data_IF_833897912899
#
_entry.id   IF_833897912899
#
_cell.length_a   1.000
_cell.length_b   1.000
_cell.length_c   1.000
_cell.angle_alpha   90.00
_cell.angle_beta   90.00
_cell.angle_gamma   90.00
#
_symmetry.space_group_name_H-M   'P 1'
#
loop_
_entity.id
_entity.type
_entity.pdbx_description
1 polymer ?
#
# COMPACT_ATOMS: atom_id res chain seq x y z
N UNK A 1 -19.36 6.99 8.54
CA UNK A 1 -18.21 8.22 7.91
C UNK A 1 -19.12 8.89 6.50
N UNK A 2 -19.03 9.76 6.19
CA UNK A 2 -19.99 10.64 4.84
C UNK A 2 -18.34 10.17 4.21
N UNK A 3 -18.62 9.48 3.17
CA UNK A 3 -17.65 9.54 1.52
C UNK A 3 -17.95 11.10 1.03
N UNK A 4 -16.78 11.61 0.67
CA UNK A 4 -17.03 12.53 0.13
C UNK A 4 -16.95 12.06 -1.27
N UNK A 5 -18.60 12.62 -1.75
CA UNK A 5 -19.20 12.01 -2.93
C UNK A 5 -18.34 12.52 -4.40
N UNK A 6 -17.30 13.29 -4.49
CA UNK A 6 -16.71 13.90 -5.45
C UNK A 6 -15.37 12.73 -5.79
N UNK A 7 -15.19 11.82 -4.81
CA UNK A 7 -14.26 10.52 -4.83
C UNK A 7 -14.66 9.43 -5.62
N UNK A 8 -14.60 9.05 -6.98
CA UNK A 8 -14.98 7.54 -7.38
C UNK A 8 -14.47 6.82 -7.00
N UNK A 9 -13.43 6.66 -6.28
CA UNK A 9 -13.19 5.80 -5.02
C UNK A 9 -12.62 5.85 -3.67
N UNK A 10 -12.35 4.93 -2.82
CA UNK A 10 -11.99 5.33 -1.27
C UNK A 10 -11.33 6.28 -1.05
N UNK A 11 -10.58 6.83 -0.26
CA UNK A 11 -10.20 7.81 0.69
C UNK A 11 -8.29 7.25 0.13
N UNK A 12 -8.41 6.11 0.84
CA UNK A 12 -7.20 5.25 0.89
C UNK A 12 -6.72 4.95 -0.64
N UNK A 13 -7.23 3.95 -1.54
CA UNK A 13 -6.99 3.76 -2.53
C UNK A 13 -6.74 5.12 -3.33
N UNK A 14 -7.63 6.30 -3.08
CA UNK A 14 -6.73 7.95 -3.70
C UNK A 14 -5.52 8.07 -3.33
N UNK A 15 -4.75 7.74 -2.24
CA UNK A 15 -3.67 8.10 -1.39
C UNK A 15 -2.83 7.23 -2.25
N UNK A 16 -3.18 6.01 -2.18
CA UNK A 16 -2.52 4.85 -2.91
C UNK A 16 -1.70 5.53 -4.23
N UNK A 17 -2.98 5.52 -5.27
CA UNK A 17 -2.94 6.32 -6.59
C UNK A 17 -1.86 7.61 -6.64
N UNK A 18 -2.02 8.57 -5.53
CA UNK A 18 -1.65 9.52 -5.93
C UNK A 18 0.09 9.10 -5.58
N UNK A 19 0.73 8.53 -4.27
CA UNK A 19 1.84 7.96 -3.89
C UNK A 19 2.69 7.09 -5.12
N UNK A 20 1.97 6.27 -5.46
CA UNK A 20 2.26 5.70 -6.67
C UNK A 20 2.58 7.02 -7.57
N UNK A 21 1.79 7.72 -8.27
CA UNK A 21 2.22 8.77 -9.48
C UNK A 21 3.14 9.65 -9.25
N UNK A 22 3.21 10.01 -8.15
CA UNK A 22 4.61 10.97 -6.85
C UNK A 22 5.37 9.89 -7.60
N UNK A 23 5.81 8.84 -7.07
CA UNK A 23 7.04 7.84 -7.48
C UNK A 23 7.25 7.55 -8.70
N UNK A 24 6.63 8.14 -9.59
CA UNK A 24 6.76 7.97 -10.92
C UNK A 24 7.54 9.54 -11.70
N UNK A 25 6.52 10.67 -11.45
CA UNK A 25 6.75 12.02 -11.45
C UNK A 25 8.70 12.16 -11.10
N UNK A 26 8.71 11.26 -9.63
CA UNK A 26 10.56 11.18 -9.37
C UNK A 26 11.06 10.24 -10.18
N UNK A 27 10.53 9.38 -10.70
CA UNK A 27 11.59 8.73 -11.50
C UNK A 27 11.80 9.53 -13.26
N UNK A 28 10.66 9.92 -13.81
CA UNK A 28 10.59 10.87 -14.82
C UNK A 28 11.34 11.93 -14.50
N UNK A 29 11.75 13.03 -13.60
CA UNK A 29 12.50 13.69 -13.09
C UNK A 29 14.35 13.29 -13.40
N UNK A 30 14.19 11.98 -12.65
CA UNK A 30 15.76 11.25 -12.69
C UNK A 30 16.06 10.55 -14.09
N UNK A 31 15.17 10.63 -14.90
CA UNK A 31 15.43 10.60 -16.28
C UNK A 31 15.37 9.00 -16.16
N UNK A 32 14.86 8.31 -15.60
CA UNK A 32 14.45 6.77 -15.57
C UNK A 32 12.63 6.68 -16.23
N UNK A 33 12.84 6.60 -17.55
CA UNK A 33 11.37 6.77 -17.79
C UNK A 33 10.92 5.55 -17.93
N UNK A 34 11.82 4.05 -18.11
CA UNK A 34 11.20 3.07 -17.85
C UNK A 34 10.65 2.81 -16.42
N UNK A 35 11.48 3.28 -15.78
CA UNK A 35 10.53 2.96 -14.78
C UNK A 35 9.17 4.26 -13.94
N UNK A 36 9.55 4.98 -14.47
CA UNK A 36 8.47 6.00 -14.36
C UNK A 36 7.22 5.29 -15.05
N UNK A 37 7.18 4.65 -16.36
CA UNK A 37 5.94 4.08 -16.98
C UNK A 37 5.91 2.91 -16.47
N UNK A 38 6.44 2.24 -15.25
CA UNK A 38 5.88 0.98 -14.69
C UNK A 38 5.09 1.99 -13.19
N UNK A 39 5.49 2.52 -12.82
CA UNK A 39 4.26 3.26 -11.87
C UNK A 39 3.13 3.99 -12.33
N UNK A 40 3.10 4.36 -13.65
CA UNK A 40 2.27 5.18 -14.36
C UNK A 40 0.95 3.63 -14.57
N UNK A 41 1.64 2.78 -15.03
CA UNK A 41 0.89 1.78 -15.19
C UNK A 41 0.01 1.12 -13.95
N UNK A 42 0.45 1.07 -12.73
CA UNK A 42 0.27 0.67 -11.66
C UNK A 42 -0.56 1.75 -11.03
N UNK A 43 -0.12 3.03 -11.55
CA UNK A 43 -1.17 3.69 -10.29
C UNK A 43 -2.62 4.04 -11.64
N UNK A 44 -2.49 3.87 -12.83
CA UNK A 44 -3.52 4.05 -13.37
C UNK A 44 -4.33 2.33 -13.21
N UNK A 45 -3.89 1.53 -12.96
CA UNK A 45 -4.48 -0.17 -12.64
C UNK A 45 -5.14 0.05 -11.66
N UNK A 46 -4.75 0.81 -10.27
CA UNK A 46 -5.32 1.13 -9.14
C UNK A 46 -6.55 1.94 -9.48
N UNK A 47 -6.01 3.06 -9.67
CA UNK A 47 -7.27 3.63 -9.96
C UNK A 47 -8.40 3.03 -10.26
N UNK A 48 -8.61 2.14 -12.39
CA UNK A 48 -9.32 2.13 -12.79
C UNK A 48 -9.49 0.81 -12.04
N UNK A 49 -8.86 -0.59 -11.04
CA UNK A 49 -9.66 -1.17 -10.62
C UNK A 49 -10.37 -0.73 -9.26
N UNK A 50 -10.15 0.07 -8.97
CA UNK A 50 -10.92 0.80 -7.80
C UNK A 50 -12.11 1.67 -7.93
N UNK A 51 -12.03 2.30 -9.21
CA UNK A 51 -13.23 2.50 -9.54
C UNK A 51 -14.37 1.66 -10.27
N UNK A 52 -13.48 0.46 -10.80
CA UNK A 52 -14.36 -0.20 -11.47
C UNK A 52 -15.50 -1.44 -10.21
N UNK A 53 -14.35 -1.63 -8.90
CA UNK A 53 -15.08 -1.97 -7.72
C UNK A 53 -16.21 -1.15 -6.92
N UNK A 54 -16.51 -0.10 -7.48
CA UNK A 54 -16.94 0.56 -7.15
C UNK A 54 -18.73 0.88 -8.04
N UNK A 55 -18.38 0.07 -8.99
CA UNK A 55 -19.36 0.24 -10.31
C UNK A 55 -20.67 -0.40 -10.04
N UNK A 56 -20.58 -1.17 -9.09
CA UNK A 56 -21.50 -2.00 -8.52
C UNK A 56 -21.55 -3.53 -9.39
N UNK A 57 -20.71 -3.35 -10.33
CA UNK A 57 -20.52 -4.50 -11.41
C UNK A 57 -19.88 -5.37 -10.54
N UNK A 58 -19.40 -5.06 -9.70
CA UNK A 58 -17.43 -5.94 -9.38
C UNK A 58 -17.87 -6.94 -8.64
N UNK A 59 -17.59 -7.86 -8.39
CA UNK A 59 -17.29 -9.18 -7.69
C UNK A 59 -17.34 -8.82 -6.57
N UNK A 60 -17.78 -9.59 -5.27
CA UNK A 60 -17.31 -9.93 -3.64
C UNK A 60 -15.92 -9.16 -3.87
N UNK A 61 -14.63 -10.35 -4.24
CA UNK A 61 -13.60 -10.77 -4.32
C UNK A 61 -12.69 -9.32 -4.93
N UNK A 62 -13.35 -8.84 -6.09
CA UNK A 62 -12.59 -7.79 -6.56
C UNK A 62 -12.82 -6.67 -5.61
N UNK A 63 -14.22 -6.54 -5.43
CA UNK A 63 -14.59 -5.33 -4.16
C UNK A 63 -13.45 -5.24 -2.97
N UNK A 64 -13.28 -6.36 -2.24
CA UNK A 64 -12.29 -7.01 -1.30
C UNK A 64 -10.50 -5.99 -1.68
N UNK A 65 -10.71 -7.18 -2.78
CA UNK A 65 -8.90 -6.42 -3.04
C UNK A 65 -9.28 -4.97 -3.58
N UNK A 66 -9.78 -4.73 -3.61
CA UNK A 66 -9.41 -2.71 -4.31
C UNK A 66 -10.33 -1.86 -3.02
N UNK A 67 -9.85 -2.85 -1.54
CA UNK A 67 -10.65 -2.00 -0.14
C UNK A 67 -12.06 -1.70 -0.69
N UNK A 68 -12.64 -1.47 -1.24
CA UNK A 68 -14.09 -1.04 -1.32
C UNK A 68 -15.21 -1.64 -0.43
N UNK A 69 -15.42 -1.83 0.58
CA UNK A 69 -15.99 -2.37 1.46
C UNK A 69 -17.36 -1.97 1.76
N UNK A 70 -18.61 -2.22 1.54
CA UNK A 70 -19.95 -1.66 1.45
C UNK A 70 -20.61 -2.19 2.60
N UNK A 71 -20.57 -3.40 3.42
CA UNK A 71 -20.88 -3.57 4.57
C UNK A 71 -20.00 -3.84 5.62
N UNK A 72 -20.67 -3.87 6.96
CA UNK A 72 -19.41 -4.45 8.37
C UNK A 72 -18.83 -5.69 8.26
N UNK A 73 -19.61 -6.76 7.50
CA UNK A 73 -18.98 -7.92 6.79
C UNK A 73 -17.72 -7.83 6.42
N UNK A 74 -17.65 -7.19 5.31
CA UNK A 74 -16.73 -7.04 4.27
C UNK A 74 -15.52 -6.23 4.72
N UNK A 75 -15.95 -5.10 5.34
CA UNK A 75 -14.89 -4.35 6.57
C UNK A 75 -14.11 -5.80 7.77
N UNK A 76 -14.68 -6.32 8.00
CA UNK A 76 -14.38 -7.73 8.86
C UNK A 76 -13.56 -8.52 8.31
N UNK A 77 -13.85 -8.98 6.96
CA UNK A 77 -13.04 -9.70 6.17
C UNK A 77 -12.00 -8.97 5.78
N UNK A 78 -11.90 -7.71 5.28
CA UNK A 78 -10.90 -7.06 4.76
C UNK A 78 -9.43 -6.56 5.91
N UNK A 79 -10.10 -6.46 7.38
CA UNK A 79 -9.46 -6.51 8.59
C UNK A 79 -8.41 -7.38 8.69
N UNK A 80 -8.71 -8.84 8.52
CA UNK A 80 -8.42 -10.03 8.75
C UNK A 80 -7.30 -9.75 7.24
N UNK A 81 -7.63 -9.86 6.39
CA UNK A 81 -6.81 -10.05 5.24
C UNK A 81 -5.72 -9.02 5.34
N UNK A 82 -5.95 -7.63 5.69
CA UNK A 82 -4.69 -6.90 5.96
C UNK A 82 -3.80 -7.36 7.00
N UNK A 83 -4.15 -7.84 7.85
CA UNK A 83 -3.49 -8.19 8.97
C UNK A 83 -2.21 -9.35 8.73
N UNK A 84 -3.22 -10.04 7.85
CA UNK A 84 -2.25 -11.27 6.99
C UNK A 84 -1.19 -10.81 6.39
N UNK A 85 -1.51 -10.06 5.48
CA UNK A 85 -0.73 -9.13 4.43
C UNK A 85 0.62 -8.14 5.20
N UNK A 86 -0.24 -7.98 6.65
CA UNK A 86 0.94 -6.90 7.84
C UNK A 86 2.14 -8.01 7.90
N UNK A 87 1.61 -8.98 8.24
CA UNK A 87 2.62 -9.74 8.91
C UNK A 87 3.74 -10.56 7.97
N UNK A 88 2.96 -10.97 6.30
CA UNK A 88 3.96 -11.05 5.17
C UNK A 88 4.47 -9.95 4.56
N UNK A 89 4.10 -8.96 4.89
CA UNK A 89 5.23 -7.52 4.96
C UNK A 89 6.18 -7.44 5.52
N UNK A 90 6.49 -8.13 6.80
CA UNK A 90 7.11 -7.70 7.88
C UNK A 90 8.03 -8.91 7.57
N UNK A 91 7.38 -10.28 7.28
CA UNK A 91 8.65 -11.16 6.70
C UNK A 91 9.38 -10.96 5.84
N UNK A 92 8.61 -10.37 4.73
CA UNK A 92 9.07 -10.26 3.47
C UNK A 92 10.00 -9.04 3.70
N UNK A 93 10.28 -8.00 4.49
CA UNK A 93 10.77 -6.73 4.66
C UNK A 93 11.91 -7.00 5.60
N UNK A 94 11.82 -8.14 6.23
CA UNK A 94 13.13 -8.82 6.79
C UNK A 94 14.11 -9.64 6.04
N UNK A 95 13.59 -10.05 5.00
CA UNK A 95 14.45 -10.98 4.32
C UNK A 95 14.85 -10.00 3.19
N UNK A 96 14.34 -8.83 2.98
CA UNK A 96 15.25 -7.99 1.76
C UNK A 96 15.97 -6.99 2.84
N UNK A 97 15.49 -6.44 4.19
CA UNK A 97 17.01 -6.66 4.81
C UNK A 97 17.88 -7.14 5.02
N UNK A 98 18.25 -8.12 5.75
CA UNK A 98 19.08 -9.56 5.63
C UNK A 98 20.18 -9.19 4.50
N UNK A 99 19.07 -10.04 3.46
CA UNK A 99 19.73 -9.72 1.85
C UNK A 99 20.45 -8.68 1.65
N UNK A 100 19.99 -7.25 1.89
CA UNK A 100 20.35 -6.00 1.83
C UNK A 100 22.10 -5.53 2.76
N UNK A 101 21.76 -5.99 3.90
CA UNK A 101 22.77 -5.84 4.54
C UNK A 101 23.60 -6.60 4.44
N UNK A 102 23.62 -7.85 3.74
CA UNK A 102 24.86 -8.54 3.28
C UNK A 102 25.29 -8.37 2.16
N UNK A 103 24.44 -7.98 0.77
CA UNK A 103 25.30 -7.26 -0.37
C UNK A 103 25.36 -6.19 -0.33
N UNK A 104 24.74 -5.51 0.42
CA UNK A 104 25.04 -3.99 0.32
C UNK A 104 26.95 -3.32 0.82
N UNK A 105 27.64 -2.77 0.51
CA UNK A 105 28.57 -1.88 0.96
C UNK A 105 28.03 -1.47 2.22
N UNK A 106 28.94 -1.20 3.44
CA UNK A 106 28.21 -0.79 4.82
C UNK A 106 28.01 1.02 4.37
N UNK A 107 29.18 1.61 3.78
CA UNK A 107 29.11 2.88 3.16
C UNK A 107 28.22 3.83 2.21
N UNK A 108 27.10 2.54 1.66
CA UNK A 108 25.88 2.41 0.68
C UNK A 108 24.65 3.16 1.65
N UNK A 109 24.37 4.49 0.90
CA UNK A 109 22.93 5.31 1.34
C UNK A 109 21.61 4.41 1.42
N UNK A 110 21.77 3.04 0.87
CA UNK A 110 20.79 2.02 0.51
C UNK A 110 20.69 1.51 1.82
N UNK A 111 21.89 1.11 2.88
CA UNK A 111 21.91 0.43 4.34
C UNK A 111 20.84 1.88 4.96
N UNK A 112 20.29 3.07 5.31
CA UNK A 112 20.01 4.08 5.88
C UNK A 112 18.81 3.32 5.22
N UNK A 113 18.33 3.25 4.06
CA UNK A 113 17.10 2.97 3.52
C UNK A 113 16.48 2.34 3.92
N UNK A 114 17.49 0.99 4.16
CA UNK A 114 16.91 -0.26 4.30
C UNK A 114 16.66 -0.40 6.15
N UNK A 115 17.35 0.07 6.98
CA UNK A 115 17.42 0.61 8.11
C UNK A 115 15.41 1.05 8.66
N UNK A 116 15.22 2.55 7.95
CA UNK A 116 14.37 3.74 8.04
C UNK A 116 13.06 2.81 7.69
N UNK A 117 13.09 1.65 6.55
CA UNK A 117 11.92 0.82 6.28
C UNK A 117 11.25 -0.04 7.04
N UNK A 118 12.35 -0.94 7.86
CA UNK A 118 11.92 -1.74 8.92
C UNK A 118 11.00 -0.81 10.43
N UNK A 119 12.04 0.12 10.09
CA UNK A 119 11.66 0.87 11.48
C UNK A 119 10.45 1.48 11.08
N UNK A 120 10.46 2.32 10.20
CA UNK A 120 8.54 2.50 9.71
C UNK A 120 7.88 1.83 9.84
N UNK A 121 8.10 0.39 9.33
CA UNK A 121 6.93 -0.91 9.22
C UNK A 121 6.94 -1.10 10.74
N UNK A 122 7.77 -1.45 11.63
CA UNK A 122 7.37 -1.64 12.76
C UNK A 122 6.70 -0.85 13.77
N UNK A 123 7.11 1.07 13.57
CA UNK A 123 6.30 1.50 14.18
C UNK A 123 4.45 1.88 13.68
N UNK A 124 4.73 1.72 12.22
CA UNK A 124 2.97 1.16 11.78
C UNK A 124 2.42 0.07 12.35
N UNK A 125 2.91 -1.20 12.32
CA UNK A 125 2.63 -1.85 12.71
C UNK A 125 2.22 -1.78 14.74
N UNK A 126 2.98 -1.10 15.35
CA UNK A 126 2.62 -0.36 17.07
C UNK A 126 1.46 0.29 17.05
N UNK A 127 1.44 1.27 16.15
CA UNK A 127 0.31 2.07 15.83
C UNK A 127 -1.16 1.03 15.20
N UNK A 128 -1.12 0.34 14.38
CA UNK A 128 -2.28 -0.42 14.10
C UNK A 128 -2.52 -0.84 15.35
N UNK A 129 -1.74 -2.04 16.26
CA UNK A 129 -2.05 -2.79 16.80
C UNK A 129 -3.00 -1.74 18.47
N UNK A 130 -1.99 -0.67 18.72
CA UNK A 130 -2.53 0.07 19.70
C UNK A 130 -3.92 1.04 19.42
N UNK A 131 -4.32 1.01 18.07
CA UNK A 131 -5.58 1.47 17.64
C UNK A 131 -6.68 0.65 17.60
N UNK A 132 -6.32 -0.89 16.99
CA UNK A 132 -7.25 -2.15 17.30
C UNK A 132 -7.55 -2.38 18.73
N UNK A 133 -6.54 -2.03 19.89
CA UNK A 133 -7.18 -2.80 21.12
C UNK A 133 -8.02 -1.32 21.88
N UNK A 134 -7.69 -0.06 21.25
CA UNK A 134 -8.55 1.24 21.69
C UNK A 134 -9.76 0.67 21.56
N UNK A 135 -10.26 0.25 20.20
CA UNK A 135 -11.51 -0.03 19.74
C UNK A 135 -11.87 -1.20 19.87
N UNK A 136 -11.72 -2.39 20.19
CA UNK A 136 -12.17 -3.32 21.20
C UNK A 136 -12.87 -3.28 22.23
#
# INVERSE_FOLDING_TARGET
MSTRKWLRMSWWNAVMVVVVLIAAVIMAVLDRWGVAGIFVIVGVGLAASAIYARSGRASDLTRLNATEYIDERDRTVGTHALAIVGVVALVLTMVVFVVGTVLLDPGSPMFFVLWAQVILLVIAWMIANFVALRRS
#
